data_IF_073041251100
#
_entry.id   IF_073041251100
#
_cell.length_a   1.000
_cell.length_b   1.000
_cell.length_c   1.000
_cell.angle_alpha   90.00
_cell.angle_beta   90.00
_cell.angle_gamma   90.00
#
_symmetry.space_group_name_H-M   'P 1'
#
loop_
_entity.id
_entity.type
_entity.pdbx_description
1 polymer ?
#
# COMPACT_ATOMS: atom_id res chain seq x y z
N UNK A 1 37.82 20.52 -43.16
CA UNK A 1 36.68 20.10 -43.20
C UNK A 1 35.97 20.06 -41.54
N UNK A 2 35.38 20.11 -40.65
CA UNK A 2 35.28 20.33 -39.67
C UNK A 2 33.68 19.19 -39.31
N UNK A 3 34.13 18.60 -38.62
CA UNK A 3 33.16 17.52 -38.19
C UNK A 3 31.51 17.92 -37.35
N UNK A 4 30.96 17.72 -37.59
CA UNK A 4 29.54 17.38 -37.46
C UNK A 4 29.22 17.23 -35.74
N UNK A 5 28.64 18.47 -35.11
CA UNK A 5 28.54 17.85 -33.96
C UNK A 5 26.90 17.66 -33.57
N UNK A 6 26.75 15.94 -33.41
CA UNK A 6 25.63 15.24 -33.36
C UNK A 6 24.75 15.37 -32.14
N UNK A 7 23.40 16.47 -32.34
CA UNK A 7 22.42 16.57 -31.30
C UNK A 7 21.82 15.26 -30.38
N UNK A 8 22.04 15.43 -29.47
CA UNK A 8 22.14 14.57 -28.75
C UNK A 8 20.76 14.69 -27.70
N UNK A 9 19.73 13.99 -28.20
CA UNK A 9 18.05 14.51 -27.86
C UNK A 9 17.75 13.54 -26.34
N UNK A 10 18.88 13.56 -25.46
CA UNK A 10 18.95 13.63 -24.06
C UNK A 10 19.16 14.18 -22.81
N UNK A 11 19.73 15.22 -23.46
CA UNK A 11 19.76 16.77 -23.02
C UNK A 11 18.37 17.01 -22.25
N UNK A 12 17.34 17.10 -22.83
CA UNK A 12 16.23 17.63 -22.40
C UNK A 12 15.06 16.93 -21.40
N UNK A 13 15.77 15.85 -21.16
CA UNK A 13 14.66 14.95 -20.21
C UNK A 13 15.58 14.86 -18.78
N UNK A 14 16.49 15.32 -18.71
CA UNK A 14 17.99 15.13 -17.60
C UNK A 14 17.22 16.63 -16.69
N UNK A 15 16.98 17.88 -17.35
CA UNK A 15 16.59 18.67 -16.89
C UNK A 15 15.16 18.80 -16.33
N UNK A 16 14.18 18.19 -16.96
CA UNK A 16 12.88 18.59 -16.47
C UNK A 16 12.45 17.21 -15.20
N UNK A 17 13.27 16.25 -15.51
CA UNK A 17 13.47 15.54 -13.85
C UNK A 17 13.73 16.29 -13.21
N UNK A 18 15.31 17.18 -13.10
CA UNK A 18 15.77 17.74 -12.06
C UNK A 18 15.19 19.26 -11.75
N UNK A 19 13.94 19.76 -11.79
CA UNK A 19 13.07 20.36 -11.66
C UNK A 19 12.13 20.03 -10.53
N UNK A 20 11.07 18.74 -11.08
CA UNK A 20 10.58 17.91 -10.35
C UNK A 20 11.20 17.52 -9.09
N UNK A 21 12.24 16.74 -9.86
CA UNK A 21 13.86 16.76 -8.22
C UNK A 21 13.49 17.88 -7.43
N UNK A 22 13.54 19.04 -8.35
CA UNK A 22 14.24 20.17 -6.99
C UNK A 22 12.99 20.91 -5.86
N UNK A 23 11.75 20.69 -6.49
CA UNK A 23 11.00 20.69 -5.37
C UNK A 23 10.56 19.69 -4.30
N UNK A 24 11.21 18.26 -4.69
CA UNK A 24 10.90 17.08 -3.58
C UNK A 24 12.65 17.13 -3.34
N UNK A 25 13.51 17.74 -2.96
CA UNK A 25 14.63 17.58 -2.54
C UNK A 25 14.57 18.74 -1.73
N UNK A 26 14.03 19.27 -1.17
CA UNK A 26 13.95 20.66 0.06
C UNK A 26 13.82 20.05 1.34
N UNK A 27 13.48 18.43 1.56
CA UNK A 27 13.34 17.34 2.40
C UNK A 27 13.90 16.37 2.88
N UNK A 28 15.15 16.34 3.49
CA UNK A 28 16.05 15.31 2.90
C UNK A 28 15.36 14.15 4.52
N UNK A 29 14.07 13.73 4.43
CA UNK A 29 13.45 12.94 5.52
C UNK A 29 12.19 12.80 5.49
N UNK A 30 11.48 13.62 5.46
CA UNK A 30 10.40 14.00 5.64
C UNK A 30 9.17 14.04 4.12
N UNK A 31 7.92 13.51 4.19
CA UNK A 31 7.30 14.21 3.10
C UNK A 31 5.93 14.35 4.06
N UNK A 32 5.42 15.47 3.22
CA UNK A 32 4.22 16.57 4.02
C UNK A 32 2.96 16.32 3.18
N UNK A 33 1.88 16.09 4.16
CA UNK A 33 0.29 15.70 3.23
C UNK A 33 -0.38 17.37 4.22
N UNK A 34 -1.75 17.05 3.51
CA UNK A 34 -2.56 18.18 3.70
C UNK A 34 -2.80 18.01 5.05
N UNK A 35 -2.88 17.00 5.85
CA UNK A 35 -3.30 16.84 7.60
C UNK A 35 -1.64 15.75 7.98
N UNK A 36 -1.45 15.39 7.54
CA UNK A 36 0.16 15.01 8.44
C UNK A 36 1.26 14.78 7.63
N UNK A 37 2.20 14.11 8.07
CA UNK A 37 3.51 14.37 8.02
C UNK A 37 4.05 12.76 8.07
N UNK A 38 5.15 12.58 6.69
CA UNK A 38 5.70 10.93 7.14
C UNK A 38 6.87 11.31 6.89
N UNK A 39 7.87 11.06 8.21
CA UNK A 39 9.02 10.65 8.11
C UNK A 39 9.46 9.16 8.14
N UNK A 40 10.22 8.82 7.24
CA UNK A 40 10.82 7.96 6.63
C UNK A 40 12.05 7.21 6.22
N UNK A 41 12.98 7.83 7.43
CA UNK A 41 14.65 7.56 7.41
C UNK A 41 14.82 6.42 8.07
N UNK A 42 14.16 5.48 8.65
CA UNK A 42 14.22 4.54 9.47
C UNK A 42 13.66 2.98 8.69
N UNK A 43 12.68 3.56 7.27
CA UNK A 43 12.07 2.67 7.02
C UNK A 43 12.76 2.21 5.37
N UNK A 44 12.68 0.67 5.00
CA UNK A 44 13.33 0.80 3.55
C UNK A 44 12.62 1.16 2.59
N UNK A 45 11.48 0.91 2.63
CA UNK A 45 10.40 1.76 2.08
C UNK A 45 9.82 2.64 1.92
N UNK A 46 10.17 4.20 1.20
CA UNK A 46 10.10 5.38 1.65
C UNK A 46 8.28 5.23 1.15
N UNK A 47 7.86 6.86 0.83
CA UNK A 47 6.15 7.16 0.56
C UNK A 47 6.21 7.27 -0.99
N UNK A 48 6.14 6.21 -1.67
CA UNK A 48 5.75 5.80 -3.06
C UNK A 48 4.40 6.38 -2.97
N UNK A 49 4.02 6.30 -5.17
CA UNK A 49 2.91 6.65 -5.47
C UNK A 49 1.94 5.62 -5.16
N UNK A 50 2.41 4.33 -5.10
CA UNK A 50 1.64 2.71 -4.94
C UNK A 50 1.13 2.89 -3.48
N UNK A 51 1.64 3.39 -2.35
CA UNK A 51 0.90 3.43 -1.29
C UNK A 51 0.09 4.37 -1.07
N UNK A 52 0.04 5.97 -1.75
CA UNK A 52 -0.73 6.91 -2.04
C UNK A 52 -1.85 6.29 -2.84
N UNK A 53 -1.66 5.98 -4.10
CA UNK A 53 -2.47 5.16 -4.94
C UNK A 53 -3.95 4.26 -3.97
N UNK A 54 -3.23 3.42 -3.53
CA UNK A 54 -3.77 2.39 -2.36
C UNK A 54 -4.75 3.19 -1.68
N UNK A 55 -4.41 3.95 -0.76
CA UNK A 55 -4.63 4.77 0.30
C UNK A 55 -5.95 6.17 -0.20
N UNK A 56 -5.65 6.21 -1.19
CA UNK A 56 -6.98 7.29 -1.88
C UNK A 56 -7.84 6.20 -2.28
N UNK A 57 -7.70 4.87 -3.24
CA UNK A 57 -8.76 4.34 -3.62
C UNK A 57 -9.67 3.08 -3.09
N UNK A 58 -8.89 2.78 -1.97
CA UNK A 58 -9.54 1.35 -1.09
C UNK A 58 -10.54 1.59 -0.36
N UNK A 59 -11.83 0.70 -0.51
CA UNK A 59 -12.60 1.01 0.53
C UNK A 59 -12.58 0.99 1.77
N UNK A 60 -13.03 1.35 2.96
CA UNK A 60 -12.98 1.51 4.44
C UNK A 60 -14.26 0.94 4.96
N UNK A 61 -14.14 0.86 5.92
CA UNK A 61 -14.97 0.55 7.27
C UNK A 61 -14.96 1.24 8.57
N UNK A 62 -15.86 0.91 9.77
CA UNK A 62 -15.14 0.89 11.21
C UNK A 62 -13.98 0.69 11.77
N UNK A 63 -13.51 -0.72 11.24
CA UNK A 63 -12.69 -1.78 11.70
C UNK A 63 -11.61 -1.27 10.44
N UNK A 64 -10.60 -0.99 9.86
CA UNK A 64 -9.72 -1.55 9.09
C UNK A 64 -8.01 -1.92 9.57
N UNK A 65 -8.11 -2.81 8.89
CA UNK A 65 -6.00 -3.36 8.73
C UNK A 65 -5.50 -3.19 7.36
N UNK A 66 -4.38 -2.45 7.97
CA UNK A 66 -3.05 -2.32 7.05
C UNK A 66 -1.82 -3.79 7.31
N UNK A 67 -2.11 -3.90 6.29
CA UNK A 67 -1.01 -5.40 6.35
C UNK A 67 0.12 -5.05 5.41
N UNK A 68 1.61 -4.95 6.47
CA UNK A 68 2.73 -4.35 5.92
C UNK A 68 2.59 -2.54 5.74
N UNK A 69 2.56 -1.99 7.05
CA UNK A 69 2.05 -0.70 7.38
C UNK A 69 3.57 -0.03 6.86
N UNK A 70 4.60 -0.59 6.85
CA UNK A 70 5.95 0.63 6.84
C UNK A 70 6.01 1.36 7.56
N UNK A 71 5.63 2.74 6.89
CA UNK A 71 5.98 4.03 7.67
C UNK A 71 4.43 4.28 8.01
N UNK A 72 3.54 3.59 8.31
CA UNK A 72 2.38 4.01 8.62
C UNK A 72 1.26 5.23 7.53
N UNK A 73 1.72 5.01 6.41
CA UNK A 73 1.05 5.98 5.23
C UNK A 73 -0.19 5.58 5.04
N UNK A 74 -0.38 4.48 4.37
CA UNK A 74 -1.60 4.03 4.22
C UNK A 74 -3.24 3.81 5.42
N UNK A 75 -2.10 3.58 6.49
CA UNK A 75 -3.22 3.92 7.66
C UNK A 75 -3.55 4.78 7.82
N UNK A 76 -2.88 5.68 8.24
CA UNK A 76 -3.01 7.71 8.33
C UNK A 76 -3.99 7.89 7.44
N UNK A 77 -3.76 7.41 5.65
CA UNK A 77 -4.39 8.42 4.79
C UNK A 77 -6.02 7.33 4.92
N UNK A 78 -6.39 5.97 5.27
CA UNK A 78 -7.42 5.22 5.66
C UNK A 78 -8.28 5.97 6.62
N UNK A 79 -7.35 6.52 7.65
CA UNK A 79 -7.59 7.18 8.91
C UNK A 79 -8.43 9.09 8.73
N UNK A 80 -7.81 9.36 7.86
CA UNK A 80 -7.95 11.03 7.42
C UNK A 80 -9.53 10.48 6.72
N UNK A 81 -9.25 9.24 5.59
CA UNK A 81 -10.81 9.19 5.03
C UNK A 81 -11.78 8.50 5.59
N UNK A 82 -11.92 8.11 6.56
CA UNK A 82 -12.67 7.54 7.31
C UNK A 82 -12.88 8.30 8.63
N UNK A 83 -13.67 9.00 9.21
CA UNK A 83 -13.01 9.61 10.51
C UNK A 83 -13.72 8.94 11.74
N UNK A 84 -14.77 7.99 11.31
CA UNK A 84 -15.42 7.14 12.17
C UNK A 84 -14.21 5.68 12.38
N UNK A 85 -13.44 5.79 11.27
CA UNK A 85 -12.80 4.27 12.01
C UNK A 85 -11.78 4.16 13.10
N UNK A 86 -11.46 2.83 13.40
CA UNK A 86 -10.32 2.84 13.83
C UNK A 86 -9.22 1.74 13.44
N UNK A 87 -8.26 2.03 13.32
CA UNK A 87 -7.33 1.63 11.76
C UNK A 87 -6.02 0.88 12.96
N UNK A 88 -5.82 -0.10 12.48
CA UNK A 88 -4.63 -0.87 12.72
C UNK A 88 -3.17 -1.15 11.71
N UNK A 89 -2.73 -0.78 11.95
CA UNK A 89 -1.31 -1.53 11.27
C UNK A 89 -0.77 -2.04 11.25
N UNK A 90 0.37 -3.18 10.51
CA UNK A 90 1.12 -4.15 11.67
C UNK A 90 1.84 -4.32 10.31
N UNK A 91 2.85 -4.88 11.00
CA UNK A 91 4.49 -4.87 10.28
C UNK A 91 5.20 -5.40 11.07
N UNK A 92 6.26 -6.43 10.12
CA UNK A 92 7.23 -7.45 11.43
C UNK A 92 8.30 -6.59 11.51
N UNK A 93 8.97 -5.73 10.55
CA UNK A 93 10.06 -4.82 10.60
C UNK A 93 10.19 -3.86 12.14
N UNK A 94 10.42 -4.15 13.46
CA UNK A 94 10.70 -3.21 14.38
C UNK A 94 11.03 -2.04 14.02
N UNK A 95 11.58 -1.28 13.20
CA UNK A 95 12.32 -0.10 13.09
C UNK A 95 11.48 0.50 11.71
N UNK A 96 10.46 0.35 10.98
CA UNK A 96 9.39 0.47 10.42
C UNK A 96 8.50 0.98 11.70
N UNK A 97 7.79 -0.08 12.44
CA UNK A 97 7.02 -0.07 13.86
C UNK A 97 7.18 1.53 14.39
N UNK A 98 8.87 1.19 14.93
CA UNK A 98 8.64 1.83 15.12
C UNK A 98 8.60 3.71 14.76
N UNK A 99 9.08 3.64 13.22
CA UNK A 99 8.69 4.68 12.59
C UNK A 99 7.69 5.35 12.31
N UNK A 100 6.53 4.32 12.30
CA UNK A 100 5.07 4.37 12.01
C UNK A 100 4.53 5.06 13.11
N UNK A 101 4.82 4.93 14.31
CA UNK A 101 4.16 4.94 15.38
C UNK A 101 4.68 6.25 15.54
N UNK A 102 5.93 6.81 15.53
CA UNK A 102 6.35 8.45 15.99
C UNK A 102 5.45 9.27 14.82
N UNK A 103 5.26 8.55 13.32
CA UNK A 103 4.29 9.28 12.09
C UNK A 103 3.31 9.59 13.18
N UNK A 104 2.57 8.00 13.78
CA UNK A 104 1.18 8.14 14.32
C UNK A 104 0.90 9.37 15.42
N UNK A 105 1.59 9.53 16.36
CA UNK A 105 1.71 9.64 17.60
C UNK A 105 1.90 11.37 16.66
N UNK A 106 2.70 11.85 15.98
CA UNK A 106 2.98 13.45 15.02
C UNK A 106 1.40 13.97 14.82
N UNK A 107 0.57 13.00 14.42
CA UNK A 107 -0.62 13.27 13.45
C UNK A 107 -1.66 13.16 14.44
N UNK A 108 -2.75 14.09 13.46
CA UNK A 108 -4.57 13.99 14.43
C UNK A 108 -5.03 13.21 14.21
N UNK A 109 -4.57 11.67 13.69
CA UNK A 109 -5.65 10.62 13.94
C UNK A 109 -4.53 9.92 15.26
N UNK A 110 -3.90 10.60 15.98
CA UNK A 110 -2.86 9.53 17.03
C UNK A 110 -4.34 8.36 17.83
N UNK A 111 -5.68 9.02 18.02
CA UNK A 111 -6.16 8.35 19.25
C UNK A 111 -7.15 7.33 18.43
N UNK A 112 -7.25 6.69 17.30
CA UNK A 112 -7.68 5.99 16.26
C UNK A 112 -7.22 4.79 15.22
N UNK A 113 -5.24 5.31 15.56
CA UNK A 113 -4.48 4.65 14.41
C UNK A 113 -3.39 4.09 15.84
N UNK A 114 -3.28 2.33 15.69
CA UNK A 114 -2.35 1.82 16.36
C UNK A 114 -1.42 0.89 15.27
N UNK A 115 -0.17 1.04 15.93
CA UNK A 115 1.03 -0.14 15.62
C UNK A 115 1.34 -1.61 16.46
N UNK A 116 0.52 -2.15 15.56
CA UNK A 116 1.11 -3.30 16.05
C UNK A 116 2.35 -4.23 15.06
N UNK A 117 4.06 -4.69 16.28
CA UNK A 117 4.37 -5.00 15.69
C UNK A 117 4.73 -6.41 15.25
N UNK A 118 4.26 -7.53 14.51
CA UNK A 118 4.11 -8.74 14.69
C UNK A 118 3.47 -8.86 12.68
N UNK A 119 4.59 -10.24 13.05
CA UNK A 119 3.81 -11.37 11.44
C UNK A 119 2.36 -11.15 11.43
N UNK A 120 1.50 -11.05 10.41
CA UNK A 120 0.16 -11.49 10.09
C UNK A 120 -0.20 -12.87 10.36
N UNK A 121 0.45 -14.12 10.56
CA UNK A 121 0.64 -15.15 10.78
C UNK A 121 0.23 -14.95 11.95
N UNK A 122 0.64 -14.14 13.09
CA UNK A 122 0.90 -14.53 14.44
C UNK A 122 -0.64 -13.32 15.13
N UNK A 123 -0.68 -12.42 14.67
CA UNK A 123 -2.08 -11.28 14.40
C UNK A 123 -2.87 -11.92 14.68
N UNK A 124 -4.09 -11.36 16.08
CA UNK A 124 -5.19 -11.83 16.10
C UNK A 124 -4.66 -13.54 16.63
N UNK A 125 -3.87 -14.16 16.65
CA UNK A 125 -4.25 -15.38 17.36
C UNK A 125 -4.66 -15.27 18.60
N UNK A 126 -4.81 -16.64 18.95
CA UNK A 126 -5.01 -16.62 20.81
C UNK A 126 -3.63 -16.93 21.46
N UNK A 127 -3.63 -15.74 22.26
CA UNK A 127 -2.17 -15.97 23.15
C UNK A 127 -2.92 -16.48 24.17
N UNK A 128 -2.53 -17.07 24.96
CA UNK A 128 -2.90 -17.37 26.45
C UNK A 128 -3.37 -16.19 27.07
N UNK A 129 -3.07 -15.10 27.40
CA UNK A 129 -3.41 -14.17 27.76
C UNK A 129 -4.80 -13.49 27.15
N UNK A 130 -5.29 -13.75 25.68
CA UNK A 130 -7.13 -13.18 25.36
C UNK A 130 -7.81 -13.93 26.21
N UNK A 131 -7.56 -15.02 26.68
CA UNK A 131 -8.60 -15.87 27.79
C UNK A 131 -9.30 -15.05 28.77
N UNK A 132 -7.87 -14.15 29.18
CA UNK A 132 -7.80 -12.96 30.56
C UNK A 132 -8.81 -12.07 30.40
N UNK A 133 -9.17 -11.76 29.59
CA UNK A 133 -9.63 -10.48 28.99
C UNK A 133 -11.11 -10.60 28.54
N UNK A 134 -11.86 -11.16 29.18
CA UNK A 134 -13.27 -11.06 28.91
C UNK A 134 -14.03 -9.96 29.50
N UNK A 135 -13.14 -8.35 29.14
CA UNK A 135 -13.82 -7.50 29.55
C UNK A 135 -13.56 -6.63 28.09
N UNK A 136 -14.87 -5.56 28.37
CA UNK A 136 -15.45 -4.75 27.18
C UNK A 136 -14.14 -3.94 26.42
N UNK A 137 -12.83 -4.28 27.04
CA UNK A 137 -12.13 -3.43 26.03
C UNK A 137 -11.21 -4.59 25.50
N UNK A 138 -11.27 -5.96 25.88
CA UNK A 138 -10.63 -7.23 25.56
C UNK A 138 -11.09 -7.26 23.60
N UNK A 139 -12.22 -6.59 23.17
CA UNK A 139 -12.62 -6.97 21.47
C UNK A 139 -11.13 -6.47 20.52
N UNK A 140 -10.11 -6.06 21.22
CA UNK A 140 -9.17 -5.76 20.25
C UNK A 140 -8.07 -6.87 19.81
N UNK A 141 -8.76 -8.17 20.77
CA UNK A 141 -7.58 -8.94 20.06
C UNK A 141 -8.27 -10.52 18.99
N UNK A 142 -9.43 -10.47 18.87
CA UNK A 142 -10.41 -10.94 17.94
C UNK A 142 -11.14 -10.16 17.28
N UNK A 143 -10.26 -9.44 16.32
CA UNK A 143 -11.50 -8.64 15.76
C UNK A 143 -11.39 -8.95 13.97
N UNK A 144 -12.88 -8.82 13.65
CA UNK A 144 -12.85 -9.14 12.44
C UNK A 144 -12.83 -7.63 11.93
N UNK A 145 -11.70 -7.27 10.77
CA UNK A 145 -12.02 -5.93 10.36
C UNK A 145 -13.01 -5.79 8.97
N UNK A 146 -13.59 -4.81 8.49
CA UNK A 146 -14.42 -4.21 7.75
C UNK A 146 -14.11 -4.37 7.01
N UNK A 147 -12.81 -3.62 6.66
CA UNK A 147 -11.69 -3.31 5.53
C UNK A 147 -10.34 -4.25 5.92
N UNK A 148 -9.90 -4.35 4.77
CA UNK A 148 -8.46 -4.96 4.94
C UNK A 148 -7.45 -4.35 3.38
N UNK A 149 -6.47 -3.25 4.07
CA UNK A 149 -5.62 -3.20 3.03
C UNK A 149 -3.76 -3.48 3.16
N UNK A 150 -3.37 -3.69 2.02
CA UNK A 150 -1.58 -4.44 1.52
C UNK A 150 -1.63 -3.89 0.46
N UNK A 151 -0.11 -2.94 0.64
CA UNK A 151 0.63 -2.65 -0.32
C UNK A 151 2.03 -3.91 -0.11
N UNK A 152 1.58 -5.39 -0.17
CA UNK A 152 2.78 -6.12 -0.22
C UNK A 152 3.76 -6.52 -1.23
N UNK A 153 5.06 -6.55 -0.08
CA UNK A 153 6.23 -6.93 -0.81
C UNK A 153 6.11 -7.74 -2.21
N UNK A 154 6.33 -7.50 -3.64
CA UNK A 154 6.62 -8.18 -4.21
C UNK A 154 7.80 -8.76 -5.22
N UNK A 155 8.54 -9.93 -4.82
CA UNK A 155 9.31 -10.41 -5.29
C UNK A 155 8.97 -10.89 -6.56
N UNK A 156 9.20 -10.54 -7.90
CA UNK A 156 9.29 -11.28 -9.43
C UNK A 156 10.55 -12.07 -9.42
N UNK A 157 10.41 -12.87 -8.97
CA UNK A 157 11.43 -14.09 -9.16
C UNK A 157 12.59 -13.70 -10.61
N UNK A 158 13.37 -12.94 -10.43
CA UNK A 158 14.38 -12.63 -11.62
C UNK A 158 15.29 -13.61 -11.50
N UNK A 159 14.56 -14.43 -12.33
CA UNK A 159 15.29 -15.84 -12.82
C UNK A 159 16.86 -15.30 -13.53
N UNK A 160 17.52 -14.42 -12.97
CA UNK A 160 18.62 -13.74 -13.55
C UNK A 160 19.90 -13.26 -13.45
N UNK A 161 19.77 -14.03 -11.57
CA UNK A 161 21.22 -13.20 -11.20
C UNK A 161 21.60 -14.45 -9.59
N UNK A 162 22.39 -15.53 -9.96
CA UNK A 162 22.71 -16.78 -9.28
C UNK A 162 23.46 -16.41 -8.08
N UNK A 163 23.48 -15.13 -7.21
CA UNK A 163 24.00 -14.86 -5.92
C UNK A 163 23.20 -15.12 -5.29
N UNK A 164 23.25 -16.20 -4.62
CA UNK A 164 22.21 -17.61 -3.99
C UNK A 164 22.59 -17.07 -2.52
N UNK A 165 23.25 -16.44 -2.25
CA UNK A 165 23.20 -15.73 -0.22
C UNK A 165 22.44 -14.63 -0.12
N UNK A 166 22.52 -13.98 -1.16
CA UNK A 166 21.44 -12.62 -0.90
C UNK A 166 19.87 -12.65 -1.37
N UNK A 167 19.82 -13.93 -1.99
CA UNK A 167 17.90 -14.38 -2.68
C UNK A 167 17.75 -14.80 -1.41
N UNK A 168 18.62 -16.29 -0.45
CA UNK A 168 17.95 -16.80 0.23
C UNK A 168 17.39 -15.79 1.45
N UNK A 169 18.51 -15.10 1.93
CA UNK A 169 17.90 -14.22 3.23
C UNK A 169 16.83 -13.50 2.81
N UNK A 170 16.33 -12.82 1.49
CA UNK A 170 15.16 -12.23 0.82
C UNK A 170 13.79 -13.43 0.73
N UNK A 171 14.05 -14.23 0.76
CA UNK A 171 12.72 -15.59 0.94
C UNK A 171 12.26 -15.69 2.04
N UNK A 172 13.08 -15.26 3.06
CA UNK A 172 12.93 -15.51 4.54
C UNK A 172 12.05 -14.55 5.16
N UNK A 173 11.86 -13.48 4.25
CA UNK A 173 10.90 -12.15 4.99
C UNK A 173 10.21 -11.86 4.27
N UNK A 174 9.83 -12.53 2.93
CA UNK A 174 8.32 -12.20 1.83
C UNK A 174 7.36 -12.91 2.40
N UNK A 175 6.35 -11.81 2.46
CA UNK A 175 4.59 -12.57 2.70
C UNK A 175 4.56 -13.44 1.55
N UNK A 176 4.42 -14.57 1.31
CA UNK A 176 3.56 -15.38 0.19
C UNK A 176 2.19 -14.93 -0.13
N UNK A 177 2.15 -14.79 -1.25
CA UNK A 177 0.61 -14.48 -1.54
C UNK A 177 -0.88 -15.14 -0.76
N UNK A 178 -0.18 -16.72 -0.89
CA UNK A 178 -1.60 -17.54 -0.34
C UNK A 178 -1.32 -17.17 0.99
N UNK A 179 -0.06 -17.19 1.85
CA UNK A 179 -0.36 -16.40 3.24
C UNK A 179 -0.95 -15.50 3.52
N UNK A 180 -0.66 -14.20 2.83
CA UNK A 180 -1.23 -12.51 2.74
C UNK A 180 -3.04 -13.41 2.74
N UNK A 181 -3.62 -14.14 1.70
CA UNK A 181 -4.76 -14.02 1.79
C UNK A 181 -5.17 -15.47 3.11
N UNK A 182 -4.46 -16.16 3.19
CA UNK A 182 -4.71 -17.24 4.75
C UNK A 182 -5.00 -16.17 5.46
N UNK A 183 -4.40 -14.95 5.78
CA UNK A 183 -4.35 -14.47 7.09
C UNK A 183 -5.88 -13.36 6.70
N UNK A 184 -6.28 -12.77 6.04
CA UNK A 184 -6.89 -12.01 5.48
C UNK A 184 -8.05 -12.49 5.52
N UNK A 185 -8.65 -14.36 4.90
CA UNK A 185 -9.51 -14.56 5.25
C UNK A 185 -10.14 -14.93 6.53
N UNK A 186 -8.85 -15.23 7.51
CA UNK A 186 -9.23 -14.87 8.78
C UNK A 186 -9.57 -13.77 9.84
N UNK A 187 -9.26 -12.56 9.26
CA UNK A 187 -8.86 -11.44 9.94
C UNK A 187 -10.54 -10.87 9.20
N UNK A 188 -11.08 -10.79 7.93
CA UNK A 188 -11.74 -9.98 7.26
C UNK A 188 -13.48 -10.78 7.93
N UNK A 189 -14.29 -9.48 7.72
CA UNK A 189 -15.73 -9.70 8.00
C UNK A 189 -16.07 -10.58 6.37
N UNK A 190 -17.38 -11.14 6.70
CA UNK A 190 -17.88 -11.98 5.60
C UNK A 190 -18.56 -10.78 4.78
N UNK A 191 -18.72 -9.51 4.99
CA UNK A 191 -18.82 -8.62 4.32
C UNK A 191 -17.82 -7.37 3.80
N UNK A 192 -16.85 -7.72 4.27
CA UNK A 192 -15.52 -6.87 4.43
C UNK A 192 -15.22 -7.19 3.04
N UNK A 193 -14.39 -5.87 2.51
CA UNK A 193 -13.20 -5.82 1.26
C UNK A 193 -12.20 -5.80 1.81
N UNK A 194 -11.60 -6.67 1.07
CA UNK A 194 -9.69 -6.72 0.61
C UNK A 194 -9.61 -5.75 -0.12
N UNK A 195 -8.57 -4.74 0.12
CA UNK A 195 -8.09 -4.08 -1.17
C UNK A 195 -6.25 -4.16 -0.76
N UNK A 196 -5.84 -4.42 -1.96
CA UNK A 196 -4.28 -4.11 -2.23
C UNK A 196 -3.96 -4.19 -4.08
N UNK A 197 -2.48 -3.13 -4.16
CA UNK A 197 -2.32 -3.02 -5.35
C UNK A 197 -0.60 -3.62 -5.71
N UNK A 198 -1.15 -4.04 -6.70
CA UNK A 198 0.12 -4.94 -7.25
C UNK A 198 0.85 -4.78 -8.52
N UNK A 199 1.73 -4.56 -8.92
CA UNK A 199 2.49 -4.90 -10.14
C UNK A 199 1.98 -5.62 -11.31
N UNK A 200 2.04 -5.33 -12.49
CA UNK A 200 1.39 -6.25 -13.44
C UNK A 200 1.93 -7.70 -13.76
N UNK A 201 2.92 -7.92 -13.40
CA UNK A 201 3.57 -8.87 -13.30
C UNK A 201 2.95 -10.30 -12.95
N UNK A 202 2.80 -9.42 -11.66
CA UNK A 202 1.99 -10.93 -10.43
C UNK A 202 0.59 -10.54 -10.32
N UNK A 203 -0.60 -9.92 -11.08
CA UNK A 203 -1.44 -9.57 -10.90
C UNK A 203 -2.38 -11.49 -11.40
N UNK A 204 -2.27 -11.76 -12.26
CA UNK A 204 -2.55 -13.27 -12.33
C UNK A 204 -2.22 -14.01 -11.30
N UNK A 205 -1.37 -14.07 -10.68
CA UNK A 205 -0.53 -15.13 -9.54
C UNK A 205 -1.45 -14.36 -8.77
N UNK A 206 -1.30 -13.36 -8.26
CA UNK A 206 -2.35 -12.84 -7.00
C UNK A 206 -3.83 -13.05 -7.13
N UNK A 207 -4.39 -12.57 -8.94
CA UNK A 207 -6.22 -13.25 -8.52
C UNK A 207 -5.93 -14.80 -8.21
N UNK A 208 -4.95 -15.56 -8.85
CA UNK A 208 -5.28 -17.13 -9.07
C UNK A 208 -5.05 -17.67 -7.59
N UNK A 209 -4.20 -17.47 -6.13
CA UNK A 209 -4.48 -17.50 -4.70
C UNK A 209 -5.75 -17.15 -3.99
N UNK A 210 -6.05 -15.48 -4.20
CA UNK A 210 -7.22 -15.32 -3.82
C UNK A 210 -8.51 -16.22 -4.13
N UNK A 211 -8.67 -16.88 -5.35
CA UNK A 211 -9.33 -17.73 -6.15
C UNK A 211 -9.06 -19.17 -5.30
N UNK A 212 -8.26 -19.61 -5.03
CA UNK A 212 -8.35 -20.68 -4.17
C UNK A 212 -8.52 -20.78 -2.91
N UNK A 213 -8.07 -19.44 -2.52
CA UNK A 213 -8.75 -19.31 -0.93
C UNK A 213 -10.53 -18.48 -0.78
N UNK A 214 -11.09 -18.67 -1.86
CA UNK A 214 -12.62 -18.68 -2.09
C UNK A 214 -12.73 -17.22 -1.99
N UNK A 215 -12.08 -16.18 -2.59
CA UNK A 215 -12.28 -14.78 -2.67
C UNK A 215 -12.97 -14.57 -4.40
N UNK A 216 -13.80 -13.14 -4.22
CA UNK A 216 -13.79 -13.36 -5.19
C UNK A 216 -13.18 -11.44 -5.89
N UNK A 217 -12.62 -11.24 -6.93
CA UNK A 217 -12.22 -10.05 -6.95
C UNK A 217 -13.75 -9.69 -7.29
N UNK A 218 -13.84 -8.10 -7.10
CA UNK A 218 -15.08 -7.17 -6.98
C UNK A 218 -14.39 -5.83 -7.65
N UNK A 219 -13.42 -5.74 -7.52
CA UNK A 219 -12.79 -4.18 -8.44
C UNK A 219 -11.54 -4.69 -8.90
N UNK A 220 -11.26 -3.35 -9.98
CA UNK A 220 -9.53 -3.74 -10.83
C UNK A 220 -10.06 -2.52 -11.26
N UNK A 221 -8.79 -1.83 -10.87
CA UNK A 221 -8.17 -0.70 -11.45
C UNK A 221 -6.64 -0.88 -11.79
N UNK A 222 -6.47 -0.56 -13.53
CA UNK A 222 -5.39 -0.55 -14.03
C UNK A 222 -4.79 0.98 -14.02
N UNK A 223 -3.40 0.96 -13.53
CA UNK A 223 -2.76 2.77 -13.80
C UNK A 223 -1.93 2.42 -14.67
N UNK A 224 -1.86 3.77 -15.68
CA UNK A 224 -1.05 3.90 -16.40
C UNK A 224 -0.59 5.41 -15.72
N UNK A 225 1.06 5.44 -16.15
CA UNK A 225 1.74 6.50 -15.62
C UNK A 225 1.37 7.64 -16.79
N UNK A 226 1.30 7.89 -17.95
CA UNK A 226 0.56 8.62 -18.71
C UNK A 226 -0.62 7.62 -20.08
N UNK A 227 -1.47 8.12 -20.45
CA UNK A 227 -2.20 7.35 -21.78
C UNK A 227 -1.61 6.62 -22.79
N UNK A 228 -0.57 6.66 -23.54
CA UNK A 228 0.02 6.21 -24.64
C UNK A 228 0.68 5.06 -23.57
N UNK A 229 1.06 4.59 -22.18
CA UNK A 229 1.72 3.59 -22.20
C UNK A 229 0.67 2.32 -21.49
N UNK A 230 1.19 1.65 -21.28
CA UNK A 230 0.33 0.49 -20.70
C UNK A 230 -0.06 0.29 -18.77
N UNK A 231 -1.19 -0.30 -18.49
CA UNK A 231 -0.67 -0.20 -16.74
C UNK A 231 0.50 -0.44 -16.17
N UNK A 232 0.88 -0.50 -15.18
CA UNK A 232 2.00 -0.88 -14.48
C UNK A 232 1.69 -1.70 -13.57
N UNK A 233 0.64 -1.11 -12.78
CA UNK A 233 0.06 -0.88 -11.33
C UNK A 233 -1.16 -2.11 -11.50
N UNK A 234 -1.99 -2.69 -10.82
CA UNK A 234 -3.68 -2.50 -10.50
C UNK A 234 -3.90 -2.97 -8.59
N UNK A 235 -4.60 -1.99 -8.76
CA UNK A 235 -5.44 -1.77 -7.26
C UNK A 235 -6.72 -3.08 -7.67
N UNK A 236 -6.10 -3.91 -6.82
CA UNK A 236 -7.61 -5.06 -6.82
C UNK A 236 -8.58 -5.06 -5.64
N UNK A 237 -9.82 -5.34 -5.58
CA UNK A 237 -10.77 -5.36 -4.46
C UNK A 237 -11.19 -6.70 -4.13
N UNK A 238 -11.19 -7.32 -3.38
CA UNK A 238 -11.86 -8.79 -3.45
C UNK A 238 -12.81 -9.21 -1.93
N UNK A 239 -13.81 -9.44 -2.12
CA UNK A 239 -14.51 -9.95 -1.13
C UNK A 239 -14.88 -11.60 -0.97
N UNK A 240 -15.65 -11.76 0.49
CA UNK A 240 -15.62 -13.58 0.28
C UNK A 240 -16.92 -14.03 -0.13
N UNK A 241 -17.51 -13.06 -1.00
CA UNK A 241 -18.73 -13.14 -1.91
C UNK A 241 -19.13 -12.64 -2.98
N UNK A 242 -19.45 -13.05 -3.80
CA UNK A 242 -19.88 -12.22 -5.46
C UNK A 242 -20.49 -11.07 -5.25
N UNK A 243 -20.15 -9.82 -5.26
CA UNK A 243 -20.71 -8.15 -5.72
C UNK A 243 -20.91 -7.98 -7.18
N UNK A 244 -21.92 -7.73 -7.20
CA UNK A 244 -22.51 -7.27 -8.75
C UNK A 244 -23.02 -6.21 -8.90
N UNK A 245 -22.54 -5.59 -9.70
CA UNK A 245 -21.62 -5.78 -11.01
C UNK A 245 -20.47 -5.60 -10.70
N UNK A 246 -19.60 -6.27 -11.37
CA UNK A 246 -17.91 -6.51 -11.14
C UNK A 246 -16.97 -5.11 -11.89
N UNK A 247 -16.76 -4.07 -11.32
CA UNK A 247 -15.99 -2.78 -11.41
C UNK A 247 -14.44 -3.45 -12.43
N UNK A 248 -14.39 -3.12 -13.61
CA UNK A 248 -12.79 -2.74 -14.27
C UNK A 248 -12.94 -1.70 -14.74
N UNK A 249 -11.83 -0.80 -14.60
CA UNK A 249 -11.93 0.48 -14.72
C UNK A 249 -10.07 0.39 -15.50
N UNK A 250 -9.62 1.46 -16.49
CA UNK A 250 -8.23 1.79 -16.72
C UNK A 250 -7.91 3.85 -16.44
N UNK A 251 -7.28 3.77 -15.56
CA UNK A 251 -6.95 5.46 -15.17
C UNK A 251 -5.67 5.45 -15.29
N UNK A 252 -5.20 7.05 -15.60
CA UNK A 252 -3.65 7.60 -15.53
C UNK A 252 -3.96 8.68 -15.47
N UNK A 253 -2.47 8.56 -14.33
CA UNK A 253 -1.94 9.29 -13.51
C UNK A 253 -1.57 11.02 -13.96
N UNK A 254 -1.27 10.64 -15.34
CA UNK A 254 -0.70 12.33 -16.16
C UNK A 254 -1.15 12.14 -17.75
N UNK A 255 -1.42 13.50 -17.91
CA UNK A 255 -2.34 14.07 -19.16
C UNK A 255 -1.27 14.20 -20.26
N UNK A 256 -1.58 14.42 -21.68
CA UNK A 256 -0.36 14.60 -22.14
C UNK A 256 0.35 15.85 -22.52
N UNK A 257 0.43 16.52 -21.61
CA UNK A 257 1.22 17.69 -21.21
C UNK A 257 2.02 17.75 -19.71
N UNK A 258 1.84 16.22 -19.33
CA UNK A 258 2.88 15.84 -18.09
C UNK A 258 1.77 16.93 -16.77
N UNK A 259 0.63 16.82 -16.96
CA UNK A 259 -0.04 17.48 -15.54
C UNK A 259 -0.24 16.30 -14.48
N UNK A 260 -0.97 16.68 -13.59
CA UNK A 260 -1.59 15.31 -12.80
C UNK A 260 -2.82 15.06 -14.12
N UNK A 261 -3.82 14.06 -14.28
CA UNK A 261 -5.25 13.99 -14.73
C UNK A 261 -5.84 14.20 -13.75
N UNK A 262 -6.91 14.37 -14.60
CA UNK A 262 -8.15 14.66 -13.67
C UNK A 262 -8.78 13.46 -12.41
N UNK A 263 -8.43 12.55 -12.80
CA UNK A 263 -9.03 11.31 -11.90
C UNK A 263 -7.38 11.60 -10.88
N UNK A 264 -6.22 11.51 -11.22
CA UNK A 264 -5.43 11.51 -10.51
C UNK A 264 -5.57 12.74 -9.09
N UNK A 265 -6.08 13.89 -9.96
CA UNK A 265 -6.10 15.22 -9.22
C UNK A 265 -7.46 14.75 -7.88
N UNK A 266 -8.26 14.35 -8.41
CA UNK A 266 -9.56 13.77 -7.68
C UNK A 266 -9.36 13.03 -6.96
N UNK A 267 -8.28 11.57 -6.80
CA UNK A 267 -8.31 11.06 -5.76
C UNK A 267 -7.19 11.55 -4.67
N UNK A 268 -6.54 11.94 -4.89
CA UNK A 268 -5.66 12.74 -4.07
C UNK A 268 -5.59 14.17 -3.48
N UNK A 269 -6.55 14.74 -4.08
CA UNK A 269 -6.93 16.27 -3.99
C UNK A 269 -6.97 16.79 -1.91
N UNK A 270 -7.62 15.34 -1.24
CA UNK A 270 -7.47 15.65 -0.17
C UNK A 270 -6.24 15.81 0.81
N UNK A 271 -4.99 14.86 -0.07
CA UNK A 271 -3.83 14.46 0.45
C UNK A 271 -2.51 15.27 0.36
N UNK A 272 -2.20 15.52 -1.06
CA UNK A 272 -1.79 16.46 -2.00
C UNK A 272 -1.59 18.03 -1.90
N UNK A 273 -0.66 18.81 -0.88
CA UNK A 273 -0.50 19.95 -0.85
C UNK A 273 -0.72 20.68 -1.98
#
# INVERSE_FOLDING_TARGET
MPWARGFCPYRACGAYMRNLNKETEEFMGNFRFKQFEIEQDRCAMKVGTDGVLLGAWAQGGRRILDIGSGTGLISLMMAQRFPEAEVVGIDMDADACGQARENVMASPFRDRVEIECCRLQDFGGASEAAEALETAEGLKAAGVFDAIVSNPPFFVDSLKNPDSKRTMARHTDSLPFRDLFAGVKRLLSDDGIFSAIVPVEVVEQFVAESCILGFYLIRKCGVKTVERKQPKRFMLSFAKHRISPYEEHVETMMDSQGNRSEWYRKITEEFYL
#
